data_IF_481931695969
#
_entry.id   IF_481931695969
#
_cell.length_a   1.000
_cell.length_b   1.000
_cell.length_c   1.000
_cell.angle_alpha   90.00
_cell.angle_beta   90.00
_cell.angle_gamma   90.00
#
_symmetry.space_group_name_H-M   'P 1'
#
loop_
_entity.id
_entity.type
_entity.pdbx_description
1 polymer ?
#
# COMPACT_ATOMS: atom_id res chain seq x y z
N UNK A 1 -35.69 -17.55 44.75
CA UNK A 1 -35.83 -17.44 43.12
C UNK A 1 -35.66 -18.67 42.25
N UNK A 2 -36.66 -19.13 41.47
CA UNK A 2 -36.55 -21.11 41.12
C UNK A 2 -35.75 -20.78 40.19
N UNK A 3 -35.32 -22.69 39.67
CA UNK A 3 -34.05 -22.74 39.21
C UNK A 3 -34.04 -22.06 37.70
N UNK A 4 -35.64 -22.24 37.45
CA UNK A 4 -35.91 -21.82 35.66
C UNK A 4 -35.41 -20.52 35.05
N UNK A 5 -35.36 -19.33 36.82
CA UNK A 5 -34.67 -17.98 36.36
C UNK A 5 -33.68 -17.90 36.39
N UNK A 6 -33.11 -18.67 36.80
CA UNK A 6 -31.46 -18.89 36.60
C UNK A 6 -30.90 -19.31 35.57
N UNK A 7 -31.88 -20.30 35.61
CA UNK A 7 -31.30 -20.79 33.91
C UNK A 7 -31.70 -20.00 32.41
N UNK A 8 -32.99 -19.55 32.49
CA UNK A 8 -33.09 -18.57 31.75
C UNK A 8 -31.83 -16.62 31.74
N UNK A 9 -31.52 -16.89 32.78
CA UNK A 9 -30.40 -15.39 32.81
C UNK A 9 -29.51 -15.94 32.29
N UNK A 10 -28.83 -17.46 32.57
CA UNK A 10 -27.33 -18.14 31.71
C UNK A 10 -27.68 -18.00 30.50
N UNK A 11 -29.00 -18.56 29.97
CA UNK A 11 -29.11 -18.52 28.62
C UNK A 11 -29.17 -17.08 28.16
N UNK A 12 -29.62 -16.39 28.08
CA UNK A 12 -29.32 -14.63 28.09
C UNK A 12 -27.67 -14.27 28.34
N UNK A 13 -27.52 -14.87 29.16
CA UNK A 13 -26.07 -14.44 29.30
C UNK A 13 -24.79 -14.54 27.69
N UNK A 14 -24.80 -15.88 28.05
CA UNK A 14 -24.26 -16.51 26.97
C UNK A 14 -24.81 -16.35 25.09
N UNK A 15 -26.14 -15.86 25.37
CA UNK A 15 -26.33 -15.54 23.76
C UNK A 15 -25.47 -14.08 23.94
N UNK A 16 -26.23 -13.47 24.77
CA UNK A 16 -25.11 -12.04 24.60
C UNK A 16 -23.33 -11.92 24.54
N UNK A 17 -22.97 -12.80 25.28
CA UNK A 17 -21.18 -13.12 25.56
C UNK A 17 -21.12 -13.20 23.74
N UNK A 18 -21.94 -14.91 22.99
CA UNK A 18 -21.87 -15.43 21.63
C UNK A 18 -22.22 -14.35 21.08
N UNK A 19 -22.99 -12.98 21.06
CA UNK A 19 -23.07 -12.02 19.74
C UNK A 19 -22.05 -11.03 19.88
N UNK A 20 -21.86 -11.03 20.83
CA UNK A 20 -20.08 -9.88 21.25
C UNK A 20 -19.00 -10.47 19.90
N UNK A 21 -19.07 -11.86 20.02
CA UNK A 21 -17.96 -12.96 19.56
C UNK A 21 -18.14 -12.93 17.82
N UNK A 22 -19.74 -12.72 17.41
CA UNK A 22 -20.24 -12.84 15.90
C UNK A 22 -20.71 -10.86 15.81
N UNK A 23 -20.71 -9.66 16.19
CA UNK A 23 -20.70 -8.98 16.10
C UNK A 23 -19.34 -8.10 15.37
N UNK A 24 -18.77 -8.40 14.45
CA UNK A 24 -17.33 -7.89 13.80
C UNK A 24 -16.89 -6.78 14.67
N UNK A 25 -15.88 -6.79 15.45
CA UNK A 25 -15.15 -6.16 16.36
C UNK A 25 -14.28 -5.07 15.18
N UNK A 26 -15.57 -3.91 15.14
CA UNK A 26 -15.41 -2.83 14.22
C UNK A 26 -14.22 -1.77 15.22
N UNK A 27 -12.30 -2.08 14.59
CA UNK A 27 -12.11 -1.38 15.22
C UNK A 27 -12.44 0.44 14.85
N UNK A 28 -12.98 1.02 15.97
CA UNK A 28 -12.80 2.20 16.27
C UNK A 28 -11.59 3.17 16.53
N UNK A 29 -10.64 3.42 15.47
CA UNK A 29 -9.69 4.22 15.83
C UNK A 29 -10.36 5.72 16.13
N UNK A 30 -10.14 6.28 17.83
CA UNK A 30 -11.19 7.52 18.04
C UNK A 30 -10.02 8.35 18.54
N UNK A 31 -9.91 9.14 17.94
CA UNK A 31 -8.11 9.89 18.08
C UNK A 31 -9.01 11.65 16.78
N UNK A 32 -9.08 12.97 17.53
CA UNK A 32 -8.94 13.64 16.81
C UNK A 32 -7.98 14.64 16.57
N UNK A 33 -7.36 14.36 15.94
CA UNK A 33 -6.39 15.43 15.53
C UNK A 33 -6.31 15.68 13.53
N UNK A 34 -6.37 17.12 13.77
CA UNK A 34 -6.35 18.21 12.13
C UNK A 34 -5.26 17.33 11.39
N UNK A 35 -4.89 16.18 10.75
CA UNK A 35 -3.96 15.96 9.92
C UNK A 35 -3.42 16.72 8.57
N UNK A 36 -3.06 17.83 8.99
CA UNK A 36 -2.30 18.54 7.67
C UNK A 36 -1.24 17.02 7.39
N UNK A 37 -2.15 16.28 6.21
CA UNK A 37 -1.35 15.77 5.21
C UNK A 37 -1.34 16.13 3.94
N UNK A 38 -0.25 16.86 3.13
CA UNK A 38 -0.08 17.33 2.36
C UNK A 38 0.24 16.26 1.27
N UNK A 39 -0.13 15.52 0.64
CA UNK A 39 -0.28 14.69 -0.73
C UNK A 39 0.67 15.80 -1.75
N UNK A 40 1.72 15.56 -1.57
CA UNK A 40 2.74 16.27 -2.95
C UNK A 40 2.31 15.14 -3.71
N UNK A 41 1.99 15.50 -5.05
CA UNK A 41 2.25 15.08 -6.21
C UNK A 41 3.64 15.23 -6.85
N UNK A 42 4.26 14.46 -6.93
CA UNK A 42 5.59 14.14 -7.58
C UNK A 42 6.38 14.11 -8.58
N UNK A 43 6.96 15.08 -9.56
CA UNK A 43 7.83 14.65 -10.23
C UNK A 43 9.07 13.58 -10.37
N UNK A 44 8.79 12.19 -10.48
CA UNK A 44 10.27 11.40 -10.20
C UNK A 44 10.74 11.37 -12.05
N UNK A 45 11.77 12.65 -12.29
CA UNK A 45 12.79 12.19 -13.37
C UNK A 45 13.72 10.88 -13.05
N UNK A 46 13.33 9.98 -14.06
CA UNK A 46 14.00 8.63 -14.15
C UNK A 46 15.48 8.56 -14.84
N UNK A 47 15.66 9.48 -15.04
CA UNK A 47 17.05 9.94 -15.76
C UNK A 47 18.41 9.97 -14.41
N UNK A 48 17.63 9.84 -13.56
CA UNK A 48 18.37 10.37 -11.76
C UNK A 48 17.85 9.01 -11.02
N UNK A 49 17.68 7.80 -11.12
CA UNK A 49 17.58 6.49 -10.22
C UNK A 49 16.81 7.19 -9.08
N UNK A 50 15.74 8.21 -9.30
CA UNK A 50 15.34 8.70 -8.06
C UNK A 50 14.75 8.07 -6.83
N UNK A 51 15.00 8.18 -5.68
CA UNK A 51 14.23 7.93 -4.58
C UNK A 51 13.25 8.42 -3.89
N UNK A 52 12.40 8.42 -3.27
CA UNK A 52 11.18 8.82 -2.92
C UNK A 52 10.88 7.70 -1.24
N UNK A 53 10.31 8.96 -0.57
CA UNK A 53 10.13 8.75 0.72
C UNK A 53 8.71 9.18 1.02
N UNK A 54 7.78 7.61 1.32
CA UNK A 54 6.06 7.66 1.00
C UNK A 54 6.04 7.18 2.67
N UNK A 55 5.35 8.77 3.24
CA UNK A 55 4.55 8.51 4.57
C UNK A 55 3.20 8.04 4.43
N UNK A 56 3.01 7.29 5.68
CA UNK A 56 1.52 6.56 5.71
C UNK A 56 1.52 6.74 7.46
N UNK A 57 0.07 7.31 7.62
CA UNK A 57 0.01 7.25 9.01
C UNK A 57 -1.33 7.88 9.01
N UNK A 58 -1.66 7.98 10.11
CA UNK A 58 -2.76 7.98 10.87
C UNK A 58 -4.00 7.08 10.25
N UNK A 59 -3.15 5.54 9.57
CA UNK A 59 -4.96 4.66 9.50
C UNK A 59 -5.29 3.96 10.30
N UNK A 60 -6.73 3.52 10.18
CA UNK A 60 -7.67 2.90 10.45
C UNK A 60 -7.79 1.56 9.52
N UNK A 61 -8.09 0.49 9.53
CA UNK A 61 -8.63 -0.69 8.79
C UNK A 61 -9.67 -0.04 8.17
N UNK A 62 -9.41 -0.51 7.05
CA UNK A 62 -10.46 0.02 5.73
C UNK A 62 -9.97 1.24 5.40
N UNK A 63 -8.96 2.01 5.85
CA UNK A 63 -8.89 3.18 5.36
C UNK A 63 -7.81 3.04 3.97
N UNK A 64 -7.19 3.99 2.75
CA UNK A 64 -6.70 4.08 1.98
C UNK A 64 -6.32 5.56 2.02
N UNK A 65 -5.05 4.88 1.65
CA UNK A 65 -3.94 6.69 0.56
C UNK A 65 -3.63 6.08 -0.07
N UNK A 66 -3.95 6.86 -1.29
CA UNK A 66 -3.18 7.66 -2.96
C UNK A 66 -2.31 8.55 -2.81
N UNK A 67 -1.48 7.67 -3.66
CA UNK A 67 -0.37 8.18 -4.17
C UNK A 67 -0.38 8.91 -5.63
N UNK A 68 0.10 9.90 -6.43
CA UNK A 68 0.40 9.80 -7.72
C UNK A 68 1.79 10.35 -7.49
N UNK A 69 2.81 9.36 -8.89
CA UNK A 69 4.01 9.59 -9.21
C UNK A 69 4.13 10.01 -10.94
N UNK A 70 4.04 11.31 -11.22
CA UNK A 70 4.87 11.68 -12.42
C UNK A 70 5.84 10.81 -12.94
N UNK A 71 6.09 9.91 -14.03
CA UNK A 71 7.25 9.36 -14.36
C UNK A 71 7.49 10.48 -15.59
N UNK A 72 9.16 11.00 -15.25
CA UNK A 72 9.29 11.83 -16.64
C UNK A 72 10.67 10.86 -17.11
N UNK A 73 10.59 10.99 -18.18
CA UNK A 73 11.84 10.88 -19.15
C UNK A 73 12.29 12.23 -19.42
N UNK A 74 13.14 13.01 -18.79
CA UNK A 74 13.84 13.86 -19.23
C UNK A 74 14.96 13.49 -20.16
N UNK A 75 15.25 12.24 -20.78
CA UNK A 75 16.52 12.11 -21.17
C UNK A 75 16.25 12.20 -22.83
N UNK A 76 17.44 11.87 -23.30
CA UNK A 76 17.77 11.59 -25.15
C UNK A 76 17.62 10.46 -25.98
N UNK A 77 17.43 9.27 -24.54
CA UNK A 77 17.07 8.04 -25.54
C UNK A 77 15.89 7.43 -24.72
N UNK A 78 15.28 6.30 -25.21
CA UNK A 78 14.01 6.01 -24.76
C UNK A 78 14.13 4.96 -23.44
N UNK A 79 13.19 4.86 -21.99
CA UNK A 79 13.33 4.32 -21.08
C UNK A 79 12.44 3.02 -21.31
N UNK A 80 13.52 1.92 -21.68
CA UNK A 80 12.59 0.54 -22.01
C UNK A 80 11.63 -0.09 -20.83
N UNK A 81 12.18 -0.15 -19.47
CA UNK A 81 11.91 -0.24 -18.38
C UNK A 81 11.97 0.16 -17.09
N UNK A 82 11.53 0.11 -16.09
CA UNK A 82 11.89 0.27 -14.51
C UNK A 82 11.55 -0.67 -13.44
N UNK A 83 12.84 -0.84 -13.06
CA UNK A 83 12.69 -1.75 -11.59
C UNK A 83 12.51 -1.09 -10.69
N UNK A 84 11.37 -1.32 -9.84
CA UNK A 84 10.87 -0.53 -8.70
C UNK A 84 11.57 -1.41 -7.59
N UNK A 85 12.81 -1.45 -6.05
CA UNK A 85 13.11 -1.70 -5.25
C UNK A 85 12.41 -1.17 -4.47
N UNK A 86 11.85 -1.95 -3.50
CA UNK A 86 11.02 -1.36 -2.08
C UNK A 86 11.45 -1.80 -0.89
N UNK A 87 11.88 -0.80 0.00
CA UNK A 87 11.94 -0.62 1.55
C UNK A 87 11.28 -0.32 2.46
N UNK A 88 10.88 -0.84 3.40
CA UNK A 88 10.15 -0.10 4.10
C UNK A 88 10.47 -0.48 5.56
N UNK A 89 9.96 0.57 6.72
CA UNK A 89 10.33 0.00 8.27
C UNK A 89 8.80 0.56 8.82
N UNK A 90 8.21 -0.29 9.63
CA UNK A 90 7.27 -0.15 11.08
C UNK A 90 8.14 0.77 12.34
N UNK A 91 7.09 2.24 12.20
CA UNK A 91 7.41 2.23 13.94
C UNK A 91 6.39 1.91 14.37
N UNK A 92 6.54 1.03 15.44
CA UNK A 92 5.85 0.33 16.71
C UNK A 92 5.89 1.64 17.68
N UNK A 93 4.52 2.52 17.97
CA UNK A 93 4.67 3.58 18.89
C UNK A 93 4.87 3.40 20.03
N UNK A 94 3.85 1.78 20.44
CA UNK A 94 3.86 1.71 21.79
C UNK A 94 4.47 0.43 21.95
N UNK A 95 5.18 -0.38 21.10
CA UNK A 95 5.81 -1.36 21.36
C UNK A 95 4.62 -2.69 22.05
N UNK A 96 3.33 -2.90 21.39
CA UNK A 96 2.66 -3.38 21.53
C UNK A 96 2.43 -4.72 20.45
N UNK A 97 3.25 -4.46 19.22
CA UNK A 97 2.74 -5.39 18.07
C UNK A 97 3.01 -6.95 18.05
N UNK A 98 3.71 -6.92 19.34
CA UNK A 98 4.05 -8.41 19.70
C UNK A 98 4.73 -9.63 18.82
N UNK A 99 5.82 -8.84 17.95
CA UNK A 99 6.44 -9.40 16.76
C UNK A 99 5.53 -9.28 15.25
N UNK A 100 3.97 -8.68 15.16
CA UNK A 100 3.46 -8.53 14.06
C UNK A 100 4.20 -7.75 13.26
N UNK A 101 4.13 -7.74 11.98
CA UNK A 101 4.35 -6.92 10.87
C UNK A 101 3.04 -6.04 10.65
N UNK A 102 3.37 -5.01 10.52
CA UNK A 102 2.25 -3.92 9.92
C UNK A 102 2.31 -3.93 8.91
N UNK A 103 3.63 -4.27 7.75
CA UNK A 103 3.43 -4.19 6.49
C UNK A 103 2.97 -5.42 5.86
N UNK A 104 2.54 -6.43 6.13
CA UNK A 104 1.91 -7.24 5.85
C UNK A 104 0.20 -7.18 5.71
N UNK A 105 -0.38 -6.13 6.39
CA UNK A 105 -1.60 -5.48 6.99
C UNK A 105 -2.25 -4.48 5.89
N UNK A 106 -0.60 -3.91 5.12
CA UNK A 106 -1.05 -2.70 4.36
C UNK A 106 -0.87 -3.28 3.02
N UNK A 107 -1.88 -3.74 2.40
CA UNK A 107 -1.97 -3.75 0.76
C UNK A 107 -1.81 -2.78 -0.46
N UNK A 108 -0.67 -2.89 -1.75
CA UNK A 108 -0.13 -1.85 -1.96
C UNK A 108 -1.20 -2.65 -3.86
N UNK A 109 -1.68 -1.65 -4.26
CA UNK A 109 -2.15 -1.10 -5.52
C UNK A 109 -1.72 -0.58 -6.57
N UNK A 110 -1.45 -1.32 -7.20
CA UNK A 110 -0.55 0.20 -8.93
C UNK A 110 -1.71 -0.23 -9.50
N UNK A 111 -1.77 1.17 -10.53
CA UNK A 111 -2.74 1.52 -11.25
C UNK A 111 -2.03 2.51 -12.42
N UNK A 112 -2.47 2.24 -13.58
CA UNK A 112 -2.04 3.21 -14.59
C UNK A 112 -3.13 3.95 -15.08
N UNK A 113 -4.50 3.49 -15.21
CA UNK A 113 -5.65 4.01 -16.02
C UNK A 113 -7.16 4.63 -14.74
N UNK A 114 -6.36 5.41 -13.63
CA UNK A 114 -7.13 5.94 -12.64
C UNK A 114 -8.75 5.90 -13.28
N UNK A 115 -8.92 6.45 -14.44
CA UNK A 115 -10.29 7.08 -14.78
C UNK A 115 -11.30 5.93 -15.49
N UNK A 116 -10.97 4.54 -15.53
CA UNK A 116 -11.73 3.39 -16.08
C UNK A 116 -12.25 2.30 -15.02
N UNK A 117 -12.58 2.67 -14.28
CA UNK A 117 -12.90 1.38 -13.11
C UNK A 117 -11.75 0.07 -13.12
N UNK A 118 -10.28 0.84 -13.42
CA UNK A 118 -9.24 -0.35 -13.72
C UNK A 118 -9.03 -1.07 -12.23
N UNK A 119 -9.03 -2.28 -12.23
CA UNK A 119 -8.79 -2.51 -11.90
C UNK A 119 -6.77 -3.14 -11.53
N UNK A 120 -6.05 -3.30 -10.51
CA UNK A 120 -4.93 -2.49 -10.31
C UNK A 120 -4.17 -3.79 -10.82
N UNK A 121 -3.01 -3.32 -11.59
CA UNK A 121 -2.05 -3.89 -12.99
C UNK A 121 -1.42 -5.24 -12.07
N UNK A 122 -1.13 -4.64 -10.58
CA UNK A 122 -0.70 -5.56 -9.51
C UNK A 122 -0.61 -5.22 -8.43
N UNK A 123 -1.64 -5.94 -7.41
CA UNK A 123 -1.62 -5.99 -5.97
C UNK A 123 -0.45 -7.03 -5.39
N UNK A 124 -0.40 -6.57 -4.49
CA UNK A 124 0.44 -7.20 -2.66
C UNK A 124 0.71 -6.76 -1.64
N UNK A 125 0.77 -7.46 -0.84
CA UNK A 125 1.25 -6.59 0.46
C UNK A 125 2.55 -5.39 0.93
N UNK A 126 2.79 -4.93 1.32
CA UNK A 126 3.92 -4.20 1.97
C UNK A 126 5.38 -5.32 2.13
N UNK A 127 5.01 -6.10 2.93
CA UNK A 127 6.06 -7.08 3.33
C UNK A 127 6.40 -7.97 2.15
N UNK A 128 4.98 -8.31 1.39
CA UNK A 128 5.61 -8.52 0.03
C UNK A 128 6.02 -7.85 -0.97
N UNK A 129 6.00 -7.24 -1.06
CA UNK A 129 6.34 -6.17 -2.07
C UNK A 129 8.00 -6.23 -1.87
N UNK A 130 8.17 -6.13 -0.70
CA UNK A 130 9.88 -5.88 -0.43
C UNK A 130 10.52 -6.64 -1.21
N UNK A 131 10.41 -7.72 -0.76
CA UNK A 131 10.73 -9.67 -1.10
C UNK A 131 11.03 -9.86 -2.46
N UNK A 132 9.54 -9.34 -3.15
CA UNK A 132 9.77 -10.00 -4.88
C UNK A 132 10.88 -8.98 -5.43
N UNK A 133 11.32 -9.73 -6.46
CA UNK A 133 12.07 -9.73 -7.36
C UNK A 133 11.89 -7.98 -8.21
N UNK A 134 12.87 -6.95 -8.15
CA UNK A 134 12.22 -5.84 -9.12
C UNK A 134 12.00 -6.25 -10.39
N UNK A 135 13.00 -7.78 -10.89
CA UNK A 135 12.20 -8.11 -12.31
C UNK A 135 10.98 -8.47 -12.74
N UNK A 136 10.51 -9.49 -11.96
CA UNK A 136 9.21 -9.39 -11.74
C UNK A 136 8.33 -8.44 -11.41
N UNK A 137 8.66 -7.37 -10.63
CA UNK A 137 8.06 -6.28 -10.95
C UNK A 137 7.99 -5.35 -11.67
N UNK A 138 8.70 -5.28 -12.10
CA UNK A 138 8.94 -4.87 -13.92
C UNK A 138 7.68 -5.27 -14.63
N UNK A 139 7.92 -6.45 -14.97
CA UNK A 139 6.96 -6.87 -15.84
C UNK A 139 5.70 -7.02 -14.92
N UNK A 140 5.26 -6.72 -13.81
CA UNK A 140 3.79 -6.73 -13.41
C UNK A 140 3.11 -5.62 -13.43
N UNK A 141 3.96 -4.19 -13.08
CA UNK A 141 4.09 -3.26 -12.83
C UNK A 141 3.84 -2.53 -14.03
N UNK A 142 4.88 -2.39 -15.11
CA UNK A 142 5.02 -1.54 -15.93
C UNK A 142 5.12 -2.26 -17.66
N UNK A 143 5.55 -3.12 -17.24
CA UNK A 143 5.44 -3.88 -18.75
C UNK A 143 3.71 -3.86 -19.27
N UNK A 144 2.53 -4.05 -18.33
CA UNK A 144 1.53 -3.65 -19.14
C UNK A 144 1.42 -2.07 -20.02
N UNK A 145 1.82 -0.99 -19.20
CA UNK A 145 1.55 -0.12 -20.02
C UNK A 145 2.84 0.23 -21.18
N UNK A 146 3.80 -0.46 -20.73
CA UNK A 146 5.35 0.31 -21.24
C UNK A 146 5.41 -1.10 -22.45
N UNK A 147 5.02 -2.22 -22.55
CA UNK A 147 5.74 -3.48 -22.83
C UNK A 147 5.51 -3.26 -24.53
N UNK A 148 3.73 -2.89 -24.51
CA UNK A 148 3.47 -2.69 -25.60
C UNK A 148 3.48 -1.49 -26.81
N UNK A 149 3.96 -0.62 -25.69
CA UNK A 149 4.56 0.94 -26.34
C UNK A 149 5.80 1.29 -26.84
N UNK A 150 6.93 -0.16 -26.25
CA UNK A 150 8.27 0.42 -26.64
C UNK A 150 8.51 1.25 -25.29
N UNK A 151 8.54 1.14 -24.13
CA UNK A 151 8.78 2.11 -23.00
C UNK A 151 8.47 3.53 -23.36
N UNK A 152 8.88 3.84 -22.11
CA UNK A 152 8.98 5.64 -22.25
C UNK A 152 9.49 6.34 -23.06
N UNK A 153 8.87 7.08 -24.13
CA UNK A 153 9.60 7.60 -24.86
C UNK A 153 10.62 9.12 -24.42
N UNK A 154 11.74 9.29 -25.21
CA UNK A 154 12.89 10.76 -24.72
C UNK A 154 11.77 12.29 -24.87
N UNK A 155 11.58 13.09 -23.44
CA UNK A 155 10.89 13.89 -23.42
C UNK A 155 9.48 13.82 -23.03
N UNK A 156 8.88 12.16 -22.89
CA UNK A 156 7.42 11.77 -22.44
C UNK A 156 7.40 12.08 -21.20
N UNK A 157 5.70 11.23 -20.20
CA UNK A 157 5.69 11.44 -19.08
C UNK A 157 4.54 10.78 -19.13
N UNK A 158 4.23 9.62 -18.28
CA UNK A 158 3.20 8.62 -17.39
C UNK A 158 3.38 9.10 -16.09
N UNK A 159 1.73 8.91 -15.57
CA UNK A 159 1.14 8.79 -14.74
C UNK A 159 1.16 7.40 -13.87
N UNK A 160 2.03 7.18 -13.02
CA UNK A 160 1.93 5.80 -11.64
C UNK A 160 0.97 6.27 -11.07
N UNK A 161 -0.26 5.33 -10.62
CA UNK A 161 -0.93 5.58 -9.38
C UNK A 161 -0.46 4.33 -8.35
N UNK A 162 -0.73 4.38 -7.34
CA UNK A 162 -0.45 3.60 -5.91
C UNK A 162 -1.28 4.25 -4.78
N UNK A 163 -2.27 2.84 -4.56
CA UNK A 163 -3.09 3.24 -3.30
C UNK A 163 -2.56 2.06 -2.73
N UNK A 164 -2.14 2.79 -1.11
CA UNK A 164 -2.19 1.79 0.00
C UNK A 164 -3.13 2.07 0.96
N UNK A 165 -3.34 0.44 1.55
CA UNK A 165 -4.56 0.33 2.00
C UNK A 165 -4.75 -0.49 3.39
N UNK A 166 -5.09 -0.12 4.82
CA UNK A 166 -4.84 -0.80 5.80
C UNK A 166 -6.19 -1.54 5.77
N UNK A 167 -6.02 -2.92 5.19
CA UNK A 167 -6.27 -4.06 5.52
C UNK A 167 -7.73 -4.03 6.42
N UNK A 168 -9.04 -4.29 6.59
CA UNK A 168 -9.87 -4.84 7.72
C UNK A 168 -9.74 -6.41 7.37
N UNK A 169 -9.38 -6.88 8.18
CA UNK A 169 -9.13 -8.24 8.60
C UNK A 169 -10.16 -8.75 9.34
N UNK A 170 -11.36 -8.35 9.82
CA UNK A 170 -12.67 -8.44 10.77
C UNK A 170 -12.23 -9.17 12.34
N UNK A 171 -10.65 -8.54 12.39
CA UNK A 171 -10.63 -8.79 13.77
C UNK A 171 -9.73 -7.55 14.35
N UNK A 172 -9.50 -7.69 15.78
CA UNK A 172 -8.80 -6.93 16.47
C UNK A 172 -7.56 -6.35 15.95
N UNK A 173 -7.66 -5.35 15.43
CA UNK A 173 -6.42 -4.36 14.75
C UNK A 173 -5.52 -3.43 15.59
N UNK A 174 -6.45 -3.30 16.96
CA UNK A 174 -5.72 -2.07 17.84
C UNK A 174 -4.20 -2.26 17.96
N UNK A 175 -3.83 -3.91 17.67
CA UNK A 175 -2.18 -3.72 17.78
C UNK A 175 -1.58 -2.65 17.03
N UNK A 176 -1.96 -1.94 16.29
CA UNK A 176 -1.04 -1.52 15.15
C UNK A 176 -2.09 0.25 15.16
N UNK A 177 -2.62 0.38 16.42
CA UNK A 177 -3.01 1.89 16.86
C UNK A 177 -1.88 2.83 16.87
N UNK A 178 -1.47 4.09 16.04
CA UNK A 178 -0.18 5.21 16.13
C UNK A 178 1.02 4.94 15.47
N UNK A 179 1.06 3.66 15.00
CA UNK A 179 1.99 2.92 14.20
C UNK A 179 2.01 3.68 12.64
N UNK A 180 3.03 3.92 12.33
CA UNK A 180 3.39 4.49 10.66
C UNK A 180 4.31 3.45 10.05
N UNK A 181 4.22 3.92 8.78
CA UNK A 181 4.97 3.18 7.84
C UNK A 181 6.18 4.23 7.47
N UNK A 182 7.16 4.15 6.88
CA UNK A 182 8.07 4.82 6.20
C UNK A 182 9.02 4.02 5.49
N UNK A 183 8.30 4.03 3.91
CA UNK A 183 8.74 3.50 2.63
C UNK A 183 9.44 4.38 1.41
N UNK A 184 10.64 3.42 1.17
CA UNK A 184 11.83 4.19 0.75
C UNK A 184 11.19 3.47 -1.06
N UNK A 185 11.52 3.76 -2.10
CA UNK A 185 10.95 3.57 -3.34
C UNK A 185 12.23 3.88 -4.15
N UNK A 186 12.79 2.86 -5.04
CA UNK A 186 14.34 2.97 -5.46
C UNK A 186 13.68 2.81 -7.00
N UNK A 187 13.55 3.62 -8.23
CA UNK A 187 13.09 3.39 -9.25
C UNK A 187 14.45 3.32 -10.08
N UNK A 188 14.81 1.75 -10.95
CA UNK A 188 16.15 2.02 -11.66
C UNK A 188 15.53 2.19 -13.30
N UNK A 189 15.95 3.08 -13.76
CA UNK A 189 15.06 3.21 -14.99
C UNK A 189 16.06 2.39 -16.28
N UNK A 190 16.57 1.28 -17.03
CA UNK A 190 16.84 0.94 -18.07
C UNK A 190 16.93 0.84 -19.70
N UNK A 191 17.50 1.35 -20.33
CA UNK A 191 17.43 2.09 -21.75
C UNK A 191 17.60 0.23 -22.54
N UNK A 192 17.05 0.68 -23.91
CA UNK A 192 17.45 -0.57 -24.95
C UNK A 192 18.99 -0.98 -24.86
N UNK A 193 18.82 -2.04 -25.47
CA UNK A 193 20.42 -2.19 -25.84
C UNK A 193 21.03 -1.52 -26.83
N UNK A 194 22.20 -0.97 -26.24
CA UNK A 194 23.06 -0.27 -27.50
C UNK A 194 23.01 -0.81 -29.01
N UNK A 195 22.91 -0.06 -30.06
CA UNK A 195 23.03 -0.53 -31.63
C UNK A 195 24.11 0.59 -31.78
N UNK A 196 24.66 -0.62 -32.69
CA UNK A 196 26.06 0.10 -33.64
C UNK A 196 25.71 0.77 -34.64
N UNK A 197 26.40 2.46 -34.81
CA UNK A 197 26.03 3.45 -35.44
C UNK A 197 27.45 3.49 -36.75
#
# INVERSE_FOLDING_TARGET
>A
MSLKKKLGMGVASAALGLSLIGGGTFAYFSDKEVSNNTFAAGTLDLTLDPKTLVDIKDLKPGDSVKKEFLLKNSGSLTIKDVKLATKYTVKDVKGDNAGEDFGKHVKVKFLWNWDKQSEPVYETTLADLQKTDPDLLAQDIFAPEWGEKGGLEAGTEDYLWVQFEFVDDGKDQNIFQGDSLNLEWTFNANQEAGEEK
#
